data_IF_295029236037
#
_entry.id   IF_295029236037
#
_cell.length_a   1.000
_cell.length_b   1.000
_cell.length_c   1.000
_cell.angle_alpha   90.00
_cell.angle_beta   90.00
_cell.angle_gamma   90.00
#
_symmetry.space_group_name_H-M   'P 1'
#
loop_
_entity.id
_entity.type
_entity.pdbx_description
1 polymer ?
#
# COMPACT_ATOMS: atom_id res chain seq x y z
N UNK A 1 -63.83 53.25 9.44
CA UNK A 1 -63.52 52.04 8.70
C UNK A 1 -62.16 51.57 9.21
N UNK A 2 -61.66 50.24 10.14
CA UNK A 2 -60.98 50.22 10.76
C UNK A 2 -60.28 48.49 9.66
N UNK A 3 -59.04 48.97 8.93
CA UNK A 3 -58.15 47.73 8.17
C UNK A 3 -57.02 46.60 9.22
N UNK A 4 -57.85 45.92 9.27
CA UNK A 4 -57.74 44.61 9.88
C UNK A 4 -56.31 43.81 8.85
N UNK A 5 -55.19 43.72 9.74
CA UNK A 5 -53.55 43.58 9.35
C UNK A 5 -54.06 41.91 9.59
N UNK A 6 -53.98 41.36 8.85
CA UNK A 6 -53.93 39.69 8.37
C UNK A 6 -52.03 39.27 8.95
N UNK A 7 -51.52 38.54 10.02
CA UNK A 7 -50.31 38.54 9.86
C UNK A 7 -50.01 36.82 9.56
N UNK A 8 -49.41 36.59 8.41
CA UNK A 8 -49.23 35.34 7.67
C UNK A 8 -47.74 34.64 8.75
N UNK A 9 -48.16 33.87 9.17
CA UNK A 9 -46.74 32.69 9.77
C UNK A 9 -46.49 31.87 9.26
N UNK A 10 -45.29 32.13 8.69
CA UNK A 10 -44.57 31.53 7.75
C UNK A 10 -43.56 30.50 8.23
N UNK A 11 -44.17 28.96 8.41
CA UNK A 11 -43.58 28.05 8.92
C UNK A 11 -42.21 27.34 8.36
N UNK A 12 -41.23 27.83 8.38
CA UNK A 12 -39.78 27.52 8.16
C UNK A 12 -40.07 25.72 8.61
N UNK A 13 -39.97 25.45 7.68
CA UNK A 13 -39.56 24.25 6.96
C UNK A 13 -38.32 24.08 7.06
N UNK A 14 -37.83 23.45 8.66
CA UNK A 14 -35.96 22.84 8.89
C UNK A 14 -35.84 21.86 7.70
N UNK A 15 -34.76 21.56 6.72
CA UNK A 15 -34.85 20.23 6.07
C UNK A 15 -33.90 18.90 7.28
N UNK A 16 -34.84 17.89 7.56
CA UNK A 16 -34.19 17.05 8.03
C UNK A 16 -32.92 16.36 7.72
N UNK A 17 -31.83 16.43 8.67
CA UNK A 17 -30.26 16.05 8.40
C UNK A 17 -31.11 14.52 7.96
N UNK A 18 -30.45 14.20 7.29
CA UNK A 18 -30.46 12.27 6.18
C UNK A 18 -29.57 12.17 7.26
N UNK A 19 -29.78 11.53 8.42
CA UNK A 19 -29.05 10.81 9.00
C UNK A 19 -28.75 9.47 8.10
N UNK A 20 -27.65 9.36 7.91
CA UNK A 20 -26.25 8.56 6.96
C UNK A 20 -27.21 6.77 7.96
N UNK A 21 -27.72 6.21 7.23
CA UNK A 21 -27.95 4.45 7.41
C UNK A 21 -27.12 3.79 7.79
N UNK A 22 -27.03 3.10 8.91
CA UNK A 22 -25.84 2.26 9.29
C UNK A 22 -26.04 1.52 7.58
N UNK A 23 -25.08 0.82 7.03
CA UNK A 23 -24.66 0.05 5.80
C UNK A 23 -25.11 -1.07 6.24
N UNK A 24 -25.59 -2.14 5.63
CA UNK A 24 -25.82 -3.31 6.10
C UNK A 24 -25.23 -4.09 6.66
N UNK A 25 -25.53 -4.92 8.06
CA UNK A 25 -24.57 -5.71 8.71
C UNK A 25 -23.77 -6.74 8.05
N UNK A 26 -22.77 -6.31 8.19
CA UNK A 26 -21.69 -7.43 7.06
C UNK A 26 -21.97 -8.49 8.11
N UNK A 27 -22.38 -9.41 7.12
CA UNK A 27 -22.52 -11.22 7.56
C UNK A 27 -21.41 -11.61 7.91
N UNK A 28 -22.05 -13.04 8.57
CA UNK A 28 -20.50 -13.71 8.62
C UNK A 28 -19.66 -13.82 7.40
N UNK A 29 -18.49 -13.91 6.94
CA UNK A 29 -17.88 -14.79 6.29
C UNK A 29 -18.28 -15.92 5.43
N UNK A 30 -18.71 -16.16 4.02
CA UNK A 30 -18.88 -17.33 3.84
C UNK A 30 -17.73 -17.99 3.89
N UNK A 31 -17.21 -19.22 4.45
CA UNK A 31 -15.67 -19.54 4.67
C UNK A 31 -15.31 -20.43 3.44
N UNK A 32 -16.51 -21.03 2.96
CA UNK A 32 -16.47 -22.17 2.03
C UNK A 32 -16.32 -21.34 0.76
N UNK A 33 -17.16 -19.82 0.37
CA UNK A 33 -16.82 -19.38 -0.84
C UNK A 33 -15.00 -18.67 -0.71
N UNK A 34 -14.37 -18.09 0.17
CA UNK A 34 -13.31 -18.01 0.61
C UNK A 34 -12.51 -18.43 0.01
N UNK A 35 -12.42 -19.91 0.84
CA UNK A 35 -12.00 -21.15 0.43
C UNK A 35 -11.91 -21.31 -1.00
N UNK A 36 -12.88 -21.70 -1.42
CA UNK A 36 -12.83 -21.45 -2.97
C UNK A 36 -12.18 -20.58 -3.76
N UNK A 37 -12.21 -19.42 -3.80
CA UNK A 37 -11.75 -18.23 -4.19
C UNK A 37 -10.15 -18.46 -3.98
N UNK A 38 -9.77 -18.45 -2.91
CA UNK A 38 -8.22 -18.84 -2.15
C UNK A 38 -7.84 -19.66 -3.32
N UNK A 39 -8.42 -20.81 -3.03
CA UNK A 39 -7.78 -22.18 -4.07
C UNK A 39 -7.10 -22.35 -5.39
N UNK A 40 -8.30 -21.51 -5.85
CA UNK A 40 -7.74 -21.15 -7.17
C UNK A 40 -6.74 -20.38 -7.61
N UNK A 41 -6.14 -19.62 -6.92
CA UNK A 41 -5.21 -18.75 -7.12
C UNK A 41 -3.46 -19.43 -7.10
N UNK A 42 -3.46 -20.86 -6.29
CA UNK A 42 -2.31 -21.54 -7.32
C UNK A 42 -3.12 -22.67 -7.90
N UNK A 43 -4.13 -22.54 -8.50
CA UNK A 43 -4.55 -23.50 -9.72
C UNK A 43 -4.33 -23.09 -11.19
N UNK A 44 -4.33 -21.16 -10.56
CA UNK A 44 -3.84 -20.27 -12.13
C UNK A 44 -2.22 -19.96 -12.13
N UNK A 45 -1.65 -20.86 -11.12
CA UNK A 45 -0.21 -20.98 -11.30
C UNK A 45 0.88 -20.18 -10.54
N UNK A 46 0.42 -19.60 -9.53
CA UNK A 46 0.80 -19.06 -7.70
C UNK A 46 1.12 -20.11 -7.26
N UNK A 47 2.92 -19.84 -6.72
CA UNK A 47 3.05 -21.56 -6.04
C UNK A 47 2.44 -21.59 -4.71
N UNK A 48 2.17 -20.40 -4.12
CA UNK A 48 1.27 -20.12 -2.76
C UNK A 48 0.91 -19.21 -2.39
N UNK A 49 -0.38 -18.97 -1.88
CA UNK A 49 -1.22 -17.81 -1.37
C UNK A 49 -1.44 -17.48 0.35
N UNK A 50 -1.56 -16.76 0.86
CA UNK A 50 -1.62 -16.68 2.13
C UNK A 50 -2.72 -15.63 2.29
N UNK A 51 -3.56 -15.70 3.63
CA UNK A 51 -4.55 -14.68 3.72
C UNK A 51 -5.23 -14.59 4.82
N UNK A 52 -5.26 -13.66 5.58
CA UNK A 52 -6.37 -13.15 6.51
C UNK A 52 -7.44 -11.78 6.39
N UNK A 53 -8.43 -12.59 6.38
CA UNK A 53 -10.30 -11.58 5.87
C UNK A 53 -10.79 -11.76 7.76
N UNK A 54 -10.53 -10.22 8.18
CA UNK A 54 -11.58 -9.84 8.77
C UNK A 54 -12.46 -9.22 8.85
N UNK A 55 -14.22 -10.08 9.23
CA UNK A 55 -15.30 -9.45 9.24
C UNK A 55 -16.25 -8.85 10.71
N UNK A 56 -16.17 -7.89 11.56
CA UNK A 56 -16.73 -7.73 12.61
C UNK A 56 -15.07 -7.74 13.41
N UNK A 57 -15.76 -8.75 14.10
CA UNK A 57 -15.02 -9.94 15.51
C UNK A 57 -14.63 -11.08 14.46
N UNK A 58 -14.96 -11.98 13.34
CA UNK A 58 -14.89 -12.98 13.11
C UNK A 58 -13.20 -12.32 12.17
N UNK A 59 -12.41 -13.52 12.22
CA UNK A 59 -11.20 -13.68 11.88
C UNK A 59 -11.33 -14.83 10.87
N UNK A 60 -10.76 -15.05 9.80
CA UNK A 60 -10.46 -15.99 8.63
C UNK A 60 -9.33 -16.17 8.35
N UNK A 61 -8.17 -17.32 8.74
CA UNK A 61 -7.04 -17.30 7.69
C UNK A 61 -6.45 -18.45 7.07
N UNK A 62 -6.68 -18.22 5.96
CA UNK A 62 -6.43 -19.75 5.52
C UNK A 62 -4.85 -19.25 4.63
N UNK A 63 -4.40 -20.33 4.01
CA UNK A 63 -3.44 -20.33 2.90
C UNK A 63 -3.81 -21.39 1.79
N UNK A 64 -3.26 -21.52 0.93
CA UNK A 64 -3.37 -22.41 -0.43
C UNK A 64 -1.68 -22.67 -1.36
N UNK A 65 -1.54 -23.62 -1.89
CA UNK A 65 -0.51 -24.04 -2.49
C UNK A 65 0.96 -24.42 -1.78
N UNK A 66 1.79 -24.24 -2.50
CA UNK A 66 3.08 -24.32 -2.00
C UNK A 66 4.23 -23.19 -1.03
N UNK A 67 4.79 -23.38 0.01
CA UNK A 67 5.79 -22.63 0.49
C UNK A 67 6.59 -22.19 -0.18
N UNK A 68 7.23 -23.15 -0.73
CA UNK A 68 8.71 -23.58 -1.70
C UNK A 68 8.53 -24.60 -2.82
N UNK A 69 8.97 -24.75 -3.96
CA UNK A 69 8.83 -24.72 -4.89
C UNK A 69 9.65 -26.16 -4.76
N UNK A 70 10.93 -26.21 -4.54
CA UNK A 70 11.94 -27.25 -4.15
C UNK A 70 11.55 -28.33 -3.14
N UNK A 71 11.04 -27.52 -2.29
CA UNK A 71 10.74 -28.51 -0.94
C UNK A 71 9.07 -28.68 -0.80
N UNK A 72 8.53 -29.99 -0.92
CA UNK A 72 6.90 -29.96 -0.64
C UNK A 72 6.90 -29.46 0.47
N UNK A 73 6.32 -28.30 1.02
CA UNK A 73 5.95 -27.50 2.28
C UNK A 73 4.73 -26.56 1.86
N UNK A 74 3.29 -27.29 2.68
CA UNK A 74 2.37 -26.34 2.33
C UNK A 74 2.91 -24.76 3.04
N UNK A 75 2.38 -23.88 2.08
CA UNK A 75 1.87 -22.49 2.76
C UNK A 75 1.09 -22.76 3.90
N UNK A 76 1.46 -21.71 4.82
CA UNK A 76 1.02 -21.54 6.09
C UNK A 76 0.32 -20.12 6.52
N UNK A 77 -0.77 -19.74 6.54
CA UNK A 77 -1.07 -18.37 6.77
C UNK A 77 -0.59 -17.10 8.06
N UNK A 78 0.36 -17.83 8.63
CA UNK A 78 1.31 -17.53 9.78
C UNK A 78 2.83 -16.90 9.32
N UNK A 79 3.18 -17.21 7.75
CA UNK A 79 4.34 -16.99 7.11
C UNK A 79 4.51 -15.36 6.91
N UNK A 80 5.75 -14.97 6.83
CA UNK A 80 6.21 -13.96 6.73
C UNK A 80 6.42 -13.51 5.62
N UNK A 81 6.55 -12.59 4.83
CA UNK A 81 7.06 -12.27 3.61
C UNK A 81 7.45 -10.83 3.28
N UNK A 82 7.89 -10.40 2.55
CA UNK A 82 8.57 -9.38 2.34
C UNK A 82 7.10 -8.58 1.42
N UNK A 83 6.64 -7.44 2.09
CA UNK A 83 5.40 -6.69 2.13
C UNK A 83 5.60 -5.43 1.05
N UNK A 84 6.77 -4.85 0.72
CA UNK A 84 6.93 -4.34 -0.48
C UNK A 84 6.39 -2.98 -0.05
N UNK A 85 5.81 -1.81 -0.96
CA UNK A 85 5.53 -0.92 -0.61
C UNK A 85 4.73 -0.45 -0.02
N UNK A 86 3.83 -1.52 0.78
CA UNK A 86 3.04 -1.29 2.25
C UNK A 86 3.87 -0.65 3.02
N UNK A 87 5.39 -0.67 3.24
CA UNK A 87 6.63 0.12 3.94
C UNK A 87 6.02 1.88 4.26
N UNK A 88 5.58 1.66 3.04
CA UNK A 88 5.30 3.35 2.70
C UNK A 88 4.43 4.04 3.61
N UNK A 89 3.23 3.08 4.41
CA UNK A 89 2.20 3.17 4.99
C UNK A 89 2.60 3.70 6.12
N UNK A 90 3.49 2.72 6.95
CA UNK A 90 4.15 3.03 8.24
C UNK A 90 5.33 4.27 8.31
N UNK A 91 5.82 4.34 6.79
CA UNK A 91 6.53 5.40 7.24
C UNK A 91 5.87 6.73 7.40
N UNK A 92 4.65 6.77 6.22
CA UNK A 92 4.20 7.76 6.40
C UNK A 92 3.28 8.13 7.65
N UNK A 93 2.71 7.00 8.17
CA UNK A 93 2.30 7.36 9.71
C UNK A 93 3.25 8.13 10.57
N UNK A 94 4.73 7.33 10.28
CA UNK A 94 6.04 8.20 11.46
C UNK A 94 5.74 9.11 11.05
N UNK A 95 6.00 9.91 10.22
CA UNK A 95 6.09 11.48 9.67
C UNK A 95 4.88 12.09 10.29
N UNK A 96 3.75 11.41 10.11
CA UNK A 96 2.55 12.16 10.38
C UNK A 96 2.09 12.23 11.70
N UNK A 97 2.81 11.30 12.95
CA UNK A 97 2.76 11.34 14.13
C UNK A 97 4.14 12.63 14.63
N UNK A 98 5.37 13.02 13.41
CA UNK A 98 6.16 13.96 14.26
C UNK A 98 5.05 15.36 13.32
N UNK A 99 4.20 15.15 12.56
CA UNK A 99 3.22 16.35 11.78
C UNK A 99 2.49 16.84 13.36
N UNK A 100 1.87 15.44 14.35
CA UNK A 100 1.27 16.15 15.26
C UNK A 100 1.69 16.51 16.48
N UNK A 101 3.08 15.68 16.50
CA UNK A 101 3.85 16.33 17.77
C UNK A 101 4.73 18.17 17.43
N UNK A 102 3.89 18.76 16.22
CA UNK A 102 4.46 20.01 15.56
C UNK A 102 6.21 20.17 15.37
N UNK A 103 6.74 18.71 15.34
CA UNK A 103 8.05 18.55 14.72
C UNK A 103 8.04 19.12 13.58
N UNK A 104 7.41 18.92 12.31
CA UNK A 104 7.39 19.22 11.08
C UNK A 104 5.86 19.45 10.62
N UNK A 105 6.28 20.30 9.52
CA UNK A 105 4.97 20.71 8.86
C UNK A 105 4.97 19.96 7.43
N UNK A 106 3.15 19.69 7.05
CA UNK A 106 3.22 18.43 5.62
C UNK A 106 3.70 19.78 4.89
N UNK A 107 3.54 20.99 5.25
CA UNK A 107 3.46 22.16 3.97
C UNK A 107 5.31 22.89 4.13
N UNK A 108 5.70 22.06 4.88
CA UNK A 108 7.06 22.58 5.06
C UNK A 108 7.99 22.21 3.31
N UNK A 109 8.91 22.96 2.76
CA UNK A 109 9.79 22.71 2.11
C UNK A 109 10.65 21.66 2.30
N UNK A 110 11.02 20.93 1.51
CA UNK A 110 11.90 19.43 1.88
C UNK A 110 13.66 20.45 2.12
N UNK A 111 13.61 21.18 1.23
CA UNK A 111 15.29 21.75 1.64
C UNK A 111 15.18 22.40 3.01
N UNK A 112 14.31 22.98 3.58
CA UNK A 112 14.17 23.04 5.42
C UNK A 112 14.78 22.23 5.57
N UNK A 113 14.72 21.08 5.36
CA UNK A 113 15.41 19.53 6.65
C UNK A 113 16.46 18.87 6.04
N UNK A 114 16.62 18.68 4.69
CA UNK A 114 17.29 17.77 3.67
C UNK A 114 18.15 19.11 2.26
N UNK A 115 19.20 19.95 3.00
CA UNK A 115 19.66 20.81 2.28
C UNK A 115 20.56 21.06 1.41
N UNK A 116 21.41 20.20 1.61
CA UNK A 116 21.89 18.83 0.99
C UNK A 116 22.06 18.02 0.16
N UNK A 117 20.49 17.80 0.36
CA UNK A 117 20.60 16.22 -0.14
C UNK A 117 19.78 16.89 -1.54
N UNK A 118 18.47 17.66 -1.44
CA UNK A 118 17.29 18.16 -2.21
C UNK A 118 17.87 19.75 -2.39
N UNK A 119 18.89 19.94 -3.06
CA UNK A 119 19.32 21.45 -2.57
C UNK A 119 18.72 22.79 -4.03
N UNK A 120 18.79 23.85 -3.66
CA UNK A 120 17.94 24.84 -4.41
C UNK A 120 16.56 24.60 -4.78
N UNK A 121 16.01 25.26 -5.71
CA UNK A 121 14.53 25.22 -6.00
C UNK A 121 13.49 24.34 -5.92
N UNK A 122 14.49 23.30 -6.48
CA UNK A 122 13.73 21.58 -6.11
C UNK A 122 13.30 21.26 -4.38
N UNK A 123 14.58 21.73 -3.95
CA UNK A 123 13.98 21.82 -2.32
C UNK A 123 13.28 23.11 -2.11
N UNK A 124 12.99 24.24 -2.63
CA UNK A 124 12.48 25.26 -1.55
C UNK A 124 10.44 25.07 -2.27
N UNK A 125 10.83 24.35 -3.52
CA UNK A 125 9.20 24.15 -3.81
C UNK A 125 9.01 22.33 -3.56
N UNK A 126 9.48 21.46 -3.20
CA UNK A 126 8.77 20.41 -3.01
C UNK A 126 8.97 20.34 -1.19
N UNK A 127 7.30 20.08 -1.14
CA UNK A 127 6.97 19.90 0.13
C UNK A 127 6.78 18.52 0.79
N UNK A 128 6.92 18.05 2.31
CA UNK A 128 6.61 17.04 2.73
C UNK A 128 5.43 15.91 2.38
N UNK A 129 3.93 17.07 2.25
CA UNK A 129 3.28 16.46 1.45
C UNK A 129 3.19 15.89 0.12
N UNK A 130 3.78 16.80 -0.54
CA UNK A 130 4.27 16.42 -2.17
C UNK A 130 4.78 14.91 -2.32
N UNK A 131 5.88 14.61 -1.25
CA UNK A 131 6.42 13.29 -0.91
C UNK A 131 5.50 12.18 -0.85
N UNK A 132 4.51 12.50 0.30
CA UNK A 132 3.88 11.58 0.54
C UNK A 132 2.62 10.86 -0.31
N UNK A 133 2.10 12.08 -0.95
CA UNK A 133 1.19 11.66 -1.99
C UNK A 133 1.46 11.86 -3.37
N UNK A 134 2.87 11.57 -4.00
CA UNK A 134 3.41 11.36 -5.02
C UNK A 134 3.28 12.37 -6.02
N UNK A 135 2.82 13.65 -5.20
CA UNK A 135 2.91 15.06 -6.60
C UNK A 135 4.34 15.89 -6.42
N UNK A 136 5.22 15.31 -6.04
CA UNK A 136 6.97 15.88 -5.83
C UNK A 136 7.72 16.46 -7.28
N UNK A 137 6.84 15.68 -8.53
CA UNK A 137 7.62 15.59 -9.65
C UNK A 137 9.16 15.02 -9.79
N UNK A 138 9.50 14.14 -8.65
CA UNK A 138 10.90 13.67 -8.17
C UNK A 138 11.15 12.55 -9.10
N UNK A 139 11.54 12.17 -10.15
CA UNK A 139 11.95 10.89 -10.78
C UNK A 139 11.93 9.38 -9.39
N UNK A 140 11.76 8.52 -10.37
CA UNK A 140 11.79 7.07 -9.82
C UNK A 140 12.80 6.32 -9.67
N UNK A 141 14.00 6.09 -8.55
CA UNK A 141 15.13 5.75 -8.78
C UNK A 141 15.00 4.26 -9.43
N UNK A 142 13.97 3.21 -9.02
CA UNK A 142 13.89 2.17 -9.40
C UNK A 142 13.84 1.83 -11.13
N UNK A 143 13.17 2.91 -11.55
CA UNK A 143 13.67 2.81 -13.27
C UNK A 143 14.47 2.88 -13.82
N UNK A 144 15.68 3.55 -12.99
CA UNK A 144 16.82 3.67 -13.71
C UNK A 144 17.85 2.36 -13.25
N UNK A 145 17.28 1.29 -12.12
CA UNK A 145 17.92 0.29 -11.16
C UNK A 145 17.81 -0.83 -11.88
N UNK A 146 16.54 -1.01 -11.89
CA UNK A 146 15.37 -2.58 -12.50
C UNK A 146 15.77 -2.63 -14.08
N UNK A 147 16.25 -2.41 -14.91
CA UNK A 147 16.80 -2.50 -16.39
C UNK A 147 16.84 -4.20 -17.28
N UNK A 148 17.32 -4.39 -16.50
CA UNK A 148 18.15 -6.17 -16.61
C UNK A 148 17.74 -7.09 -15.37
N UNK A 149 17.98 -8.22 -15.78
CA UNK A 149 18.30 -9.44 -15.13
C UNK A 149 18.87 -9.42 -14.39
N UNK A 150 20.63 -8.20 -14.98
CA UNK A 150 21.63 -8.59 -14.55
C UNK A 150 22.03 -7.82 -13.67
N UNK A 151 20.82 -6.41 -13.94
CA UNK A 151 20.81 -5.84 -12.52
C UNK A 151 20.20 -6.55 -11.55
N UNK A 152 19.07 -6.65 -11.26
CA UNK A 152 18.70 -7.78 -10.71
C UNK A 152 19.40 -8.49 -9.59
N UNK A 153 20.44 -9.47 -10.43
CA UNK A 153 21.54 -10.26 -9.70
C UNK A 153 22.43 -9.17 -8.99
N UNK A 154 22.84 -8.29 -9.46
CA UNK A 154 23.56 -7.31 -8.72
C UNK A 154 22.72 -6.91 -7.40
N UNK A 155 21.40 -6.30 -7.89
CA UNK A 155 20.82 -5.65 -6.77
C UNK A 155 20.79 -6.71 -5.63
N UNK A 156 20.70 -7.62 -5.59
CA UNK A 156 20.43 -8.89 -4.48
C UNK A 156 21.62 -9.34 -4.08
N UNK A 157 23.03 -8.52 -4.12
CA UNK A 157 23.73 -9.00 -2.76
C UNK A 157 24.59 -7.10 -2.79
N UNK A 158 24.02 -6.31 -3.74
CA UNK A 158 24.43 -5.08 -3.12
C UNK A 158 24.02 -4.00 -2.19
N UNK A 159 24.44 -3.62 -1.52
CA UNK A 159 24.19 -2.51 -0.19
C UNK A 159 23.90 -1.28 -1.02
N UNK A 160 23.14 -0.38 -1.08
CA UNK A 160 22.41 0.67 -1.34
C UNK A 160 22.65 1.51 -0.20
N UNK A 161 23.32 2.67 -0.39
CA UNK A 161 23.10 3.97 0.65
C UNK A 161 21.57 4.91 0.26
N UNK A 162 20.46 5.03 1.33
CA UNK A 162 19.34 6.40 1.40
C UNK A 162 20.18 7.21 0.44
N UNK A 163 21.14 7.89 0.60
CA UNK A 163 21.37 9.14 -0.13
C UNK A 163 21.96 8.45 -1.70
N UNK A 164 22.42 7.48 -2.23
CA UNK A 164 22.53 7.28 -3.17
C UNK A 164 21.37 6.88 -4.24
N UNK A 165 20.30 6.04 -3.53
CA UNK A 165 18.50 5.73 -4.54
C UNK A 165 18.09 7.76 -4.63
N UNK A 166 18.45 8.56 -3.95
CA UNK A 166 17.71 9.90 -3.66
C UNK A 166 18.31 10.59 -4.95
N UNK A 167 20.39 10.58 -4.99
CA UNK A 167 20.98 11.44 -5.92
C UNK A 167 20.23 10.62 -7.16
N UNK A 168 20.63 9.03 -7.03
CA UNK A 168 20.07 8.32 -8.53
C UNK A 168 18.52 8.86 -9.30
N UNK A 169 17.56 9.51 -8.56
CA UNK A 169 16.05 9.63 -8.28
C UNK A 169 15.94 11.27 -8.86
N UNK A 170 17.16 12.28 -8.41
CA UNK A 170 17.16 13.07 -8.34
C UNK A 170 17.74 13.58 -9.82
N UNK A 171 18.75 12.15 -10.03
CA UNK A 171 19.15 12.71 -11.67
C UNK A 171 18.59 12.42 -12.65
N UNK A 172 17.01 11.40 -12.56
CA UNK A 172 16.42 11.48 -13.27
C UNK A 172 15.33 12.60 -13.80
N UNK A 173 14.68 13.00 -15.21
CA UNK A 173 13.84 13.91 -15.61
C UNK A 173 13.12 13.69 -14.74
N UNK A 174 12.72 15.07 -14.19
CA UNK A 174 11.46 15.45 -13.29
C UNK A 174 9.95 15.22 -14.29
N UNK A 175 8.80 14.58 -13.17
CA UNK A 175 8.04 13.87 -14.29
C UNK A 175 6.43 14.54 -14.19
N UNK A 176 6.85 16.13 -13.45
CA UNK A 176 5.90 17.17 -13.70
C UNK A 176 6.47 18.19 -12.64
N UNK A 177 5.93 19.17 -12.45
CA UNK A 177 6.16 20.42 -11.69
C UNK A 177 5.54 19.67 -10.29
N UNK A 178 6.42 20.49 -9.62
CA UNK A 178 5.81 20.08 -7.67
C UNK A 178 4.35 20.50 -7.47
N UNK A 179 3.59 18.92 -7.09
CA UNK A 179 1.79 19.54 -6.80
C UNK A 179 1.09 19.11 -7.84
N UNK A 180 1.39 19.13 -9.06
CA UNK A 180 0.95 19.41 -9.99
C UNK A 180 0.01 17.80 -10.95
N UNK A 181 0.71 16.74 -10.72
CA UNK A 181 0.27 15.78 -10.50
C UNK A 181 0.78 14.18 -10.01
N UNK A 182 -0.46 13.63 -9.39
CA UNK A 182 0.47 11.76 -9.05
C UNK A 182 1.40 11.63 -9.81
N UNK A 183 2.64 11.25 -9.89
CA UNK A 183 3.44 10.33 -9.79
C UNK A 183 3.94 9.80 -9.80
N UNK A 184 3.86 8.19 -8.90
CA UNK A 184 4.69 7.51 -7.87
C UNK A 184 6.13 6.99 -8.16
N UNK A 185 6.54 7.72 -7.08
CA UNK A 185 8.07 7.48 -6.92
C UNK A 185 8.39 6.98 -5.78
N UNK A 186 9.60 5.89 -5.85
CA UNK A 186 9.84 5.60 -4.69
C UNK A 186 11.02 6.20 -3.94
N UNK A 187 11.82 7.32 -4.32
CA UNK A 187 12.31 8.39 -4.52
C UNK A 187 11.66 9.06 -2.71
N UNK A 188 10.82 9.04 -3.11
CA UNK A 188 9.84 10.30 -2.30
C UNK A 188 9.59 10.09 -0.99
N UNK A 189 9.72 8.24 -0.42
CA UNK A 189 9.81 7.60 0.70
C UNK A 189 11.13 7.23 0.84
N UNK A 190 12.17 7.11 0.20
CA UNK A 190 13.68 7.20 0.50
C UNK A 190 13.83 8.65 1.25
N UNK A 191 13.76 9.61 0.62
CA UNK A 191 13.45 10.79 1.42
C UNK A 191 12.46 11.57 2.71
N UNK A 192 11.23 10.74 2.57
CA UNK A 192 10.48 10.26 3.85
C UNK A 192 11.37 10.33 4.47
N UNK A 193 12.41 9.04 4.47
CA UNK A 193 12.55 8.42 5.91
C UNK A 193 14.09 9.07 6.28
N UNK A 194 14.64 9.97 5.16
CA UNK A 194 15.59 11.01 5.59
C UNK A 194 15.17 11.94 6.53
N UNK A 195 13.98 12.54 6.10
CA UNK A 195 13.14 13.52 6.86
C UNK A 195 13.00 12.67 8.36
N UNK A 196 12.56 11.98 8.50
CA UNK A 196 12.76 11.64 10.22
C UNK A 196 13.76 11.58 10.76
N UNK A 197 14.96 11.08 10.37
CA UNK A 197 16.15 11.45 10.76
C UNK A 197 16.74 12.63 10.78
N UNK A 198 16.33 13.20 9.93
CA UNK A 198 16.82 14.52 10.23
C UNK A 198 15.82 15.33 11.27
N UNK A 199 14.87 15.05 11.51
CA UNK A 199 13.72 15.67 12.56
C UNK A 199 14.34 15.03 14.14
N UNK A 200 14.34 13.92 14.20
CA UNK A 200 14.30 13.20 14.69
C UNK A 200 16.26 12.94 15.77
N UNK A 201 16.77 12.69 14.84
CA UNK A 201 18.19 12.29 14.71
C UNK A 201 18.54 10.62 15.13
N UNK A 202 17.45 9.99 15.12
CA UNK A 202 17.00 8.83 14.86
C UNK A 202 17.29 7.99 13.19
N UNK A 203 17.81 6.77 13.14
CA UNK A 203 17.48 6.30 12.22
C UNK A 203 16.13 5.70 11.78
N UNK A 204 15.91 5.91 10.68
CA UNK A 204 14.19 6.26 10.69
C UNK A 204 13.56 4.40 10.87
N UNK A 205 14.25 3.41 10.47
CA UNK A 205 13.80 2.05 10.41
C UNK A 205 13.59 2.01 12.53
N UNK A 206 14.25 2.59 12.88
CA UNK A 206 14.29 2.24 14.87
C UNK A 206 13.21 3.28 14.84
N UNK A 207 13.16 4.85 14.38
CA UNK A 207 12.08 5.23 14.29
C UNK A 207 10.46 5.11 14.16
N UNK A 208 9.91 3.82 13.46
CA UNK A 208 9.17 3.30 12.54
C UNK A 208 8.52 2.44 13.63
N UNK A 209 10.33 1.52 14.28
CA UNK A 209 9.58 0.64 15.12
C UNK A 209 9.37 1.13 16.59
N UNK A 210 9.41 2.16 16.99
CA UNK A 210 9.21 2.71 18.14
C UNK A 210 8.17 2.96 18.20
N UNK A 211 7.66 3.98 17.21
CA UNK A 211 6.81 4.29 17.08
C UNK A 211 5.05 3.75 16.98
N UNK A 212 5.33 2.86 16.45
CA UNK A 212 4.16 1.89 15.72
C UNK A 212 4.15 0.21 15.88
N UNK A 213 5.93 -0.54 15.52
CA UNK A 213 5.86 -1.81 15.75
C UNK A 213 5.62 -1.98 16.97
N UNK A 214 6.08 -1.71 18.45
CA UNK A 214 6.30 -1.92 19.83
C UNK A 214 4.89 -1.85 20.01
N UNK A 215 4.61 -0.14 20.13
CA UNK A 215 3.27 0.02 20.51
C UNK A 215 1.77 -1.36 19.88
N UNK A 216 2.23 -1.47 19.11
CA UNK A 216 1.29 -2.56 18.58
C UNK A 216 1.57 -3.69 18.95
N UNK A 217 2.48 -4.13 19.14
CA UNK A 217 3.05 -5.23 19.12
C UNK A 217 2.88 -6.50 18.13
N UNK A 218 3.75 -5.54 17.09
CA UNK A 218 3.35 -6.13 15.67
C UNK A 218 5.44 -6.82 15.73
N UNK A 219 5.26 -8.27 16.07
CA UNK A 219 6.00 -9.00 16.24
C UNK A 219 6.80 -9.95 15.26
N UNK A 220 6.01 -9.69 13.79
CA UNK A 220 6.06 -10.77 12.42
C UNK A 220 6.66 -9.03 11.93
N UNK A 221 6.59 -8.33 12.24
CA UNK A 221 7.20 -6.86 11.39
C UNK A 221 8.60 -6.40 11.48
N UNK A 222 9.21 -6.25 10.60
CA UNK A 222 10.65 -5.76 10.67
C UNK A 222 10.88 -5.06 9.77
N UNK A 223 12.03 -3.92 9.66
CA UNK A 223 13.32 -3.83 8.73
C UNK A 223 14.13 -4.80 8.76
N UNK A 224 14.78 -5.51 7.32
CA UNK A 224 15.53 -6.45 7.71
C UNK A 224 16.79 -5.50 7.33
N UNK A 225 17.31 -4.44 6.70
CA UNK A 225 18.33 -3.70 6.51
C UNK A 225 19.30 -4.20 5.63
N UNK A 226 20.16 -4.79 5.78
CA UNK A 226 21.10 -5.50 5.00
C UNK A 226 20.97 -6.95 5.17
N UNK A 227 20.43 -7.52 5.95
CA UNK A 227 19.72 -8.86 5.89
C UNK A 227 19.11 -9.37 4.83
N UNK A 228 19.86 -10.29 3.92
CA UNK A 228 18.84 -10.87 2.68
C UNK A 228 18.04 -12.14 3.34
N UNK A 229 17.83 -12.20 4.51
CA UNK A 229 17.18 -13.41 4.54
C UNK A 229 15.62 -13.36 5.54
N UNK A 230 14.64 -13.79 5.20
CA UNK A 230 13.50 -13.44 5.86
C UNK A 230 13.95 -14.70 7.83
N UNK A 231 13.63 -13.88 8.60
CA UNK A 231 13.67 -14.49 10.11
C UNK A 231 12.24 -15.12 10.35
N UNK A 232 12.12 -16.50 10.68
CA UNK A 232 11.00 -16.89 11.10
C UNK A 232 10.48 -17.77 9.82
N UNK A 233 9.26 -18.61 10.42
CA UNK A 233 8.34 -19.28 9.42
C UNK A 233 8.10 -18.31 8.35
N UNK A 234 8.82 -18.49 6.88
CA UNK A 234 8.63 -17.78 5.69
C UNK A 234 8.57 -18.73 4.49
N UNK A 235 7.62 -18.34 3.29
CA UNK A 235 7.87 -19.00 1.83
C UNK A 235 9.31 -18.48 1.30
N UNK A 236 9.38 -18.98 0.26
CA UNK A 236 9.93 -18.96 -0.76
C UNK A 236 9.90 -17.97 -1.35
N UNK A 237 10.39 -17.00 -2.39
CA UNK A 237 10.29 -15.85 -3.24
C UNK A 237 10.58 -15.99 -4.55
N UNK A 238 9.56 -15.99 -5.39
CA UNK A 238 9.62 -16.21 -6.38
C UNK A 238 9.58 -15.79 -8.35
N UNK A 239 10.67 -15.27 -8.48
CA UNK A 239 10.31 -14.23 -9.68
C UNK A 239 10.54 -15.22 -11.08
N UNK A 240 9.60 -14.80 -11.82
CA UNK A 240 9.00 -15.60 -12.77
C UNK A 240 8.79 -14.60 -14.18
N UNK A 241 9.32 -14.44 -14.78
CA UNK A 241 9.24 -13.88 -16.48
C UNK A 241 9.73 -15.21 -17.10
N UNK A 242 10.56 -15.81 -16.97
CA UNK A 242 11.42 -16.69 -17.74
C UNK A 242 12.02 -18.32 -16.87
N UNK A 243 10.96 -18.34 -16.56
CA UNK A 243 11.22 -19.30 -15.44
C UNK A 243 10.90 -18.90 -13.57
N UNK A 244 10.65 -19.71 -12.98
CA UNK A 244 10.25 -19.56 -11.81
C UNK A 244 12.13 -19.22 -11.19
N UNK A 245 12.89 -18.14 -10.74
CA UNK A 245 14.20 -17.60 -10.26
C UNK A 245 13.70 -17.81 -8.84
N UNK A 246 14.42 -18.40 -7.86
CA UNK A 246 14.05 -18.32 -6.28
C UNK A 246 15.34 -17.18 -5.67
N UNK A 247 14.79 -16.23 -5.07
CA UNK A 247 15.02 -15.18 -4.61
C UNK A 247 14.52 -14.93 -3.14
N UNK A 248 14.50 -15.94 -2.83
CA UNK A 248 14.20 -15.97 -1.11
C UNK A 248 15.43 -15.09 -0.15
N UNK A 249 16.26 -15.37 -0.58
CA UNK A 249 17.66 -14.71 -0.31
C UNK A 249 17.95 -13.35 -0.89
N UNK A 250 17.21 -11.96 -0.34
CA UNK A 250 17.87 -10.82 -1.00
C UNK A 250 18.46 -9.84 -0.54
N UNK A 251 18.76 -9.01 -0.78
CA UNK A 251 19.52 -7.49 -0.16
C UNK A 251 18.07 -6.41 -0.32
N UNK A 252 17.36 -6.16 0.87
CA UNK A 252 16.24 -5.52 0.64
C UNK A 252 16.83 -3.82 0.86
N UNK A 253 18.25 -3.41 0.79
CA UNK A 253 18.34 -2.07 1.17
C UNK A 253 18.29 -1.19 -0.34
N UNK A 254 18.15 -1.73 -1.32
CA UNK A 254 17.47 -0.87 -2.02
C UNK A 254 16.03 0.00 -2.53
N UNK A 255 15.34 -0.79 -1.34
CA UNK A 255 13.94 -1.14 -0.95
C UNK A 255 14.03 0.45 0.39
N UNK A 256 15.01 0.05 1.22
CA UNK A 256 14.84 1.32 2.46
C UNK A 256 13.49 1.50 2.89
N UNK A 257 13.29 2.66 3.22
CA UNK A 257 11.98 2.98 3.92
C UNK A 257 10.97 3.30 2.74
N UNK A 258 10.90 2.93 1.39
CA UNK A 258 10.13 2.82 0.21
C UNK A 258 9.53 1.05 0.63
N UNK A 259 10.28 0.24 0.80
CA UNK A 259 10.02 -0.75 0.33
C UNK A 259 10.96 -2.28 0.72
N UNK A 260 11.06 -2.24 1.95
CA UNK A 260 12.20 -3.08 2.35
C UNK A 260 11.46 -4.33 3.58
N UNK A 261 10.52 -3.51 3.76
CA UNK A 261 9.75 -3.92 5.33
C UNK A 261 9.39 -5.77 4.91
N UNK A 262 9.28 -6.59 6.10
CA UNK A 262 8.62 -8.08 6.02
C UNK A 262 7.53 -7.71 7.16
N UNK A 263 6.07 -8.69 6.95
CA UNK A 263 5.34 -8.37 7.94
C UNK A 263 4.86 -9.87 7.52
N UNK A 264 3.57 -10.03 8.40
CA UNK A 264 1.96 -11.20 8.20
C UNK A 264 1.18 -10.26 8.04
N UNK A 265 0.07 -11.05 7.25
CA UNK A 265 -1.14 -10.68 6.93
C UNK A 265 -2.08 -10.16 8.56
N UNK A 266 -1.33 -10.89 9.34
CA UNK A 266 -2.21 -10.44 10.90
C UNK A 266 -1.51 -9.09 11.27
N UNK A 267 -0.23 -8.85 11.30
CA UNK A 267 0.29 -7.98 11.84
C UNK A 267 -0.14 -6.53 10.82
N UNK A 268 -0.33 -6.74 9.32
CA UNK A 268 -0.73 -5.56 8.33
C UNK A 268 -2.37 -5.47 8.61
N UNK A 269 -3.32 -6.42 9.30
CA UNK A 269 -4.49 -6.22 9.39
C UNK A 269 -4.42 -5.62 10.62
N UNK A 270 -3.75 -5.49 11.89
CA UNK A 270 -3.58 -4.99 13.22
C UNK A 270 -3.13 -3.20 13.07
N UNK A 271 -1.92 -3.14 12.33
CA UNK A 271 -2.30 -1.68 11.68
C UNK A 271 -2.96 -1.29 11.13
N UNK A 272 -3.25 -1.46 10.46
CA UNK A 272 -4.15 -0.95 8.98
C UNK A 272 -5.53 -0.25 9.77
N UNK A 273 -5.93 -1.28 10.97
CA UNK A 273 -7.13 -1.02 12.03
C UNK A 273 -6.54 -0.06 13.08
N UNK A 274 -5.37 -0.16 13.45
CA UNK A 274 -5.32 0.82 14.66
C UNK A 274 -5.36 2.32 13.77
N UNK A 275 -4.12 2.46 12.60
CA UNK A 275 -4.51 3.61 11.73
C UNK A 275 -6.00 4.08 11.60
N UNK A 276 -6.59 3.05 10.90
CA UNK A 276 -7.92 3.85 10.27
C UNK A 276 -9.12 4.26 11.50
N UNK A 277 -8.54 3.28 12.82
CA UNK A 277 -9.72 4.14 14.11
C UNK A 277 -9.20 5.36 14.65
N UNK A 278 -8.01 5.76 14.47
CA UNK A 278 -7.51 6.72 14.57
C UNK A 278 -6.57 6.58 16.12
N UNK A 279 -6.09 5.70 16.39
CA UNK A 279 -5.11 4.96 17.70
C UNK A 279 -3.60 5.13 17.12
N UNK A 280 -3.75 5.75 16.43
CA UNK A 280 -1.84 6.02 15.44
C UNK A 280 -1.75 7.32 15.67
N UNK A 281 -3.15 8.73 14.91
CA UNK A 281 -3.04 9.80 14.50
C UNK A 281 -4.04 10.50 14.81
N UNK A 282 -3.46 11.89 15.24
CA UNK A 282 -4.78 13.36 15.85
C UNK A 282 -5.99 13.31 14.53
N UNK A 283 -6.89 13.07 14.70
CA UNK A 283 -8.58 12.83 13.83
C UNK A 283 -8.08 14.19 12.65
N UNK A 284 -7.35 15.32 13.03
CA UNK A 284 -7.43 16.25 12.18
C UNK A 284 -5.97 15.94 10.95
N UNK A 285 -5.01 15.23 11.46
CA UNK A 285 -3.99 14.79 10.65
C UNK A 285 -4.15 13.25 10.19
N UNK A 286 -5.22 12.19 10.34
CA UNK A 286 -6.07 11.17 10.16
C UNK A 286 -6.40 11.86 8.51
N UNK A 287 -7.47 12.85 8.63
CA UNK A 287 -8.78 13.31 8.05
C UNK A 287 -7.40 14.02 6.44
N UNK A 288 -6.18 14.20 6.46
CA UNK A 288 -5.50 14.70 5.78
C UNK A 288 -4.69 13.91 5.13
N UNK A 289 -4.40 12.62 6.12
CA UNK A 289 -4.16 11.36 5.20
C UNK A 289 -4.81 11.03 4.64
N UNK A 290 -5.83 10.50 4.47
CA UNK A 290 -6.99 10.02 3.44
C UNK A 290 -7.44 10.87 2.49
N UNK A 291 -7.02 12.56 2.47
CA UNK A 291 -7.65 13.45 1.32
C UNK A 291 -6.20 13.14 0.17
N UNK A 292 -7.35 12.39 -0.54
CA UNK A 292 -6.19 12.40 -1.55
C UNK A 292 -6.36 12.50 -2.84
N UNK A 293 -5.63 12.59 -3.50
CA UNK A 293 -4.99 12.87 -5.26
C UNK A 293 -5.52 12.09 -6.09
N UNK A 294 -6.29 11.99 -7.38
CA UNK A 294 -6.55 11.40 -7.97
C UNK A 294 -5.17 10.16 -8.50
N UNK A 295 -5.71 9.17 -8.42
CA UNK A 295 -3.83 8.10 -9.14
C UNK A 295 -4.01 8.14 -10.24
N UNK A 296 -5.37 8.05 -11.18
CA UNK A 296 -5.27 8.21 -12.75
C UNK A 296 -6.14 9.42 -12.86
N UNK A 297 -5.64 10.81 -13.49
CA UNK A 297 -6.31 11.99 -13.25
C UNK A 297 -7.55 12.15 -14.81
N UNK A 298 -7.33 11.24 -15.66
CA UNK A 298 -8.11 10.81 -16.89
C UNK A 298 -9.36 10.01 -16.31
N UNK A 299 -8.91 9.26 -14.86
CA UNK A 299 -10.16 8.54 -14.35
C UNK A 299 -10.18 8.63 -13.40
N UNK A 300 -10.58 9.80 -12.24
CA UNK A 300 -10.35 10.19 -11.11
C UNK A 300 -11.35 9.29 -9.94
N UNK A 301 -12.19 8.74 -10.51
CA UNK A 301 -13.56 7.42 -9.90
C UNK A 301 -12.44 6.24 -9.50
N UNK A 302 -11.53 5.92 -10.33
CA UNK A 302 -10.50 4.16 -10.11
C UNK A 302 -9.96 4.54 -8.49
N UNK A 303 -9.71 5.87 -8.34
CA UNK A 303 -9.25 5.91 -6.73
C UNK A 303 -8.39 6.73 -6.41
N UNK A 304 -8.13 6.92 -5.10
CA UNK A 304 -7.04 7.72 -5.33
C UNK A 304 -5.95 7.83 -3.98
N UNK A 305 -4.90 8.77 -4.24
CA UNK A 305 -3.48 8.41 -3.13
C UNK A 305 -3.43 9.66 -2.06
N UNK A 306 -3.78 8.79 -0.92
CA UNK A 306 -3.64 10.01 0.38
C UNK A 306 -1.88 10.08 0.39
N UNK A 307 -1.88 10.31 1.82
CA UNK A 307 -0.39 10.16 2.44
C UNK A 307 0.02 8.87 2.90
N UNK A 308 0.46 8.15 1.87
CA UNK A 308 1.28 7.09 2.02
C UNK A 308 -0.06 5.80 1.70
N UNK A 309 -1.28 6.31 1.50
CA UNK A 309 -2.43 4.77 1.79
C UNK A 309 -3.39 5.39 0.64
N UNK A 310 -3.71 4.65 0.01
CA UNK A 310 -4.59 4.79 -1.30
C UNK A 310 -6.33 4.33 -0.84
N UNK A 311 -7.16 4.83 -1.69
CA UNK A 311 -8.59 4.46 -1.42
C UNK A 311 -9.16 3.67 -2.80
N UNK A 312 -9.70 2.83 -2.83
CA UNK A 312 -10.21 1.98 -4.34
C UNK A 312 -11.95 1.85 -4.07
N UNK A 313 -12.65 2.59 -4.80
CA UNK A 313 -14.21 1.61 -4.96
C UNK A 313 -14.27 0.46 -4.91
N UNK A 314 -14.94 0.32 -4.85
CA UNK A 314 -15.67 -1.22 -4.71
C UNK A 314 -17.13 -1.47 -5.06
N UNK A 315 -17.71 -2.70 -5.49
CA UNK A 315 -19.23 -2.23 -5.28
C UNK A 315 -19.79 -2.62 -4.58
N UNK A 316 -18.81 -2.66 -3.22
CA UNK A 316 -19.35 -2.98 -1.61
C UNK A 316 -18.94 -1.47 -0.86
N UNK A 317 -18.41 -0.34 -1.41
CA UNK A 317 -18.31 0.61 -1.14
C UNK A 317 -16.58 0.96 -0.90
N UNK A 318 -15.92 1.80 -0.79
CA UNK A 318 -14.66 2.17 -0.48
C UNK A 318 -13.46 1.42 0.54
N UNK A 319 -12.24 1.05 0.27
CA UNK A 319 -11.71 0.65 0.75
C UNK A 319 -10.14 0.99 0.65
N UNK A 320 -9.80 1.13 1.92
CA UNK A 320 -8.74 2.44 2.12
C UNK A 320 -6.93 0.84 2.18
N UNK A 321 -5.91 1.10 1.67
CA UNK A 321 -4.98 0.62 2.17
C UNK A 321 -3.76 0.82 0.90
N UNK A 322 -3.20 0.15 0.89
CA UNK A 322 -1.48 -0.06 0.07
C UNK A 322 -1.43 -1.99 -0.43
N UNK A 323 -0.65 -1.65 -1.69
CA UNK A 323 -0.41 -3.38 -1.97
C UNK A 323 1.09 -2.99 -1.97
N UNK A 324 1.54 -4.39 -2.13
CA UNK A 324 3.20 -4.01 -2.42
C UNK A 324 3.59 -5.15 -3.34
N UNK A 325 4.63 -4.55 -4.05
CA UNK A 325 5.38 -5.54 -5.18
C UNK A 325 6.91 -5.46 -5.03
N UNK A 326 7.69 -6.49 -4.77
CA UNK A 326 9.17 -6.72 -5.00
C UNK A 326 9.27 -8.46 -5.19
N UNK A 327 10.43 -7.98 -5.35
CA UNK A 327 11.42 -9.37 -6.44
C UNK A 327 10.42 -10.94 -5.10
N UNK A 328 9.82 -11.64 -6.08
CA UNK A 328 9.53 -12.90 -5.28
C UNK A 328 8.17 -12.75 -4.65
N UNK A 329 7.62 -11.47 -4.13
CA UNK A 329 6.81 -11.52 -3.41
C UNK A 329 5.14 -9.90 -3.96
N UNK A 330 3.97 -10.56 -3.91
CA UNK A 330 3.44 -9.61 -4.29
C UNK A 330 2.11 -9.18 -2.64
N UNK A 331 1.88 -8.46 -2.57
CA UNK A 331 1.19 -8.10 -1.20
C UNK A 331 -0.65 -6.85 -1.28
N UNK A 332 -1.15 -7.19 -0.98
CA UNK A 332 -2.60 -6.77 -0.78
C UNK A 332 -2.75 -6.39 0.82
N UNK A 333 -3.42 -5.04 1.09
CA UNK A 333 -3.56 -4.97 2.84
C UNK A 333 -4.89 -3.82 1.99
N UNK A 334 -6.08 -4.19 2.24
CA UNK A 334 -6.74 -3.56 2.11
C UNK A 334 -8.26 -3.41 2.84
N UNK A 335 -8.94 -2.27 3.61
CA UNK A 335 -9.82 -1.96 4.74
C UNK A 335 -11.16 -1.31 4.42
N UNK A 336 -11.96 -1.50 4.93
CA UNK A 336 -13.06 -0.54 5.05
C UNK A 336 -12.47 0.50 5.93
N UNK A 337 -13.33 1.80 5.95
CA UNK A 337 -13.13 2.70 6.39
C UNK A 337 -13.19 2.78 7.70
N UNK A 338 -14.65 2.02 7.97
CA UNK A 338 -14.69 1.90 9.95
C UNK A 338 -14.32 0.32 10.03
N UNK A 339 -13.16 0.05 9.28
CA UNK A 339 -12.55 -1.12 10.23
C UNK A 339 -12.87 -2.47 10.24
N UNK A 340 -14.07 -2.43 9.83
CA UNK A 340 -15.31 -3.74 9.89
C UNK A 340 -14.56 -4.82 9.32
N UNK A 341 -14.23 -4.43 7.73
CA UNK A 341 -13.79 -5.07 6.83
C UNK A 341 -12.39 -5.32 6.83
N UNK A 342 -11.42 -6.31 6.43
CA UNK A 342 -9.86 -6.28 6.54
C UNK A 342 -9.91 -7.58 5.61
N UNK A 343 -8.96 -7.27 4.45
CA UNK A 343 -8.28 -8.58 4.04
C UNK A 343 -6.55 -8.13 3.98
N UNK A 344 -5.56 -9.03 4.36
CA UNK A 344 -4.52 -8.88 3.87
C UNK A 344 -4.23 -10.11 2.99
N UNK A 345 -3.19 -10.12 1.93
CA UNK A 345 -3.20 -11.70 0.90
C UNK A 345 -1.61 -10.96 0.74
N UNK A 346 -1.00 -12.33 0.15
CA UNK A 346 0.45 -12.07 -0.37
C UNK A 346 0.36 -13.67 -0.75
N UNK A 347 0.96 -13.64 -1.87
CA UNK A 347 1.47 -14.24 -2.87
C UNK A 347 3.36 -14.59 -2.87
N UNK A 348 3.75 -15.82 -3.10
CA UNK A 348 5.09 -16.13 -3.10
C UNK A 348 5.84 -16.29 -4.83
N UNK A 349 5.22 -15.48 -5.33
CA UNK A 349 5.41 -14.90 -6.93
C UNK A 349 5.98 -13.61 -7.26
N UNK A 350 6.61 -12.97 -8.11
CA UNK A 350 6.35 -11.79 -9.23
C UNK A 350 6.67 -11.86 -9.85
N UNK A 351 5.98 -11.29 -10.90
CA UNK A 351 6.56 -11.27 -12.84
C UNK A 351 6.27 -9.41 -12.80
N UNK A 352 7.45 -9.22 -13.57
CA UNK A 352 6.95 -7.64 -14.94
C UNK A 352 6.75 -8.54 -15.89
N UNK A 353 5.59 -7.95 -16.31
CA UNK A 353 5.06 -8.64 -17.38
C UNK A 353 5.26 -7.96 -19.00
N UNK A 354 6.38 -8.67 -19.05
CA UNK A 354 7.02 -8.40 -20.50
C UNK A 354 6.42 -10.11 -21.51
N UNK A 355 5.30 -10.03 -22.23
CA UNK A 355 5.38 -10.65 -23.48
C UNK A 355 4.27 -11.68 -22.55
N UNK A 356 3.68 -11.75 -21.85
CA UNK A 356 2.80 -12.15 -20.66
C UNK A 356 0.93 -11.87 -21.16
N UNK A 357 0.15 -12.88 -21.02
CA UNK A 357 -1.35 -11.84 -21.33
C UNK A 357 -1.85 -11.10 -19.95
N UNK A 358 -2.06 -9.87 -20.76
CA UNK A 358 -2.98 -8.45 -19.66
C UNK A 358 -4.76 -8.44 -19.74
N UNK A 359 -5.28 -8.80 -18.55
CA UNK A 359 -4.41 -9.48 -17.01
C UNK A 359 -3.94 -11.30 -16.90
N UNK A 360 -3.08 -11.12 -16.38
CA UNK A 360 -2.06 -12.63 -16.45
C UNK A 360 -3.68 -13.76 -15.51
N UNK A 361 -3.96 -14.77 -15.96
CA UNK A 361 -4.98 -16.03 -15.05
C UNK A 361 -4.39 -15.51 -13.87
N UNK A 362 -3.62 -15.60 -12.99
CA UNK A 362 -3.31 -15.65 -11.70
C UNK A 362 -3.77 -13.84 -11.11
N UNK A 363 -3.51 -13.19 -11.76
CA UNK A 363 -4.52 -11.86 -11.42
C UNK A 363 -5.78 -11.99 -10.86
N UNK A 364 -6.34 -12.61 -12.24
CA UNK A 364 -7.88 -12.67 -12.33
C UNK A 364 -8.17 -13.69 -10.73
N UNK A 365 -7.47 -14.21 -11.07
CA UNK A 365 -8.13 -15.33 -9.52
C UNK A 365 -7.72 -14.79 -8.44
N UNK A 366 -6.51 -13.97 -7.87
CA UNK A 366 -6.12 -13.75 -6.67
C UNK A 366 -7.37 -12.09 -6.71
N UNK A 367 -7.32 -11.33 -7.40
CA UNK A 367 -8.01 -10.17 -7.66
C UNK A 367 -10.02 -10.64 -7.24
N UNK A 368 -10.25 -11.84 -7.94
CA UNK A 368 -11.62 -12.24 -7.52
C UNK A 368 -11.37 -12.69 -6.21
N UNK A 369 -10.39 -13.33 -5.48
CA UNK A 369 -10.39 -13.93 -4.35
C UNK A 369 -10.33 -12.33 -3.33
N UNK A 370 -9.26 -11.21 -3.30
CA UNK A 370 -9.63 -9.77 -2.65
C UNK A 370 -11.12 -9.73 -3.08
N UNK A 371 -11.95 -9.20 -4.30
CA UNK A 371 -12.88 -9.09 -4.23
C UNK A 371 -14.16 -9.42 -3.65
N UNK A 372 -14.15 -11.13 -3.60
CA UNK A 372 -14.99 -11.92 -2.21
C UNK A 372 -14.64 -11.67 -1.19
N UNK A 373 -13.44 -11.84 -0.67
CA UNK A 373 -13.13 -11.18 0.30
C UNK A 373 -13.34 -9.70 1.06
N UNK A 374 -13.61 -8.78 0.54
CA UNK A 374 -14.01 -7.53 0.20
C UNK A 374 -15.94 -7.13 0.67
N UNK A 375 -16.38 -7.84 -0.62
CA UNK A 375 -17.84 -7.66 -0.79
C UNK A 375 -18.37 -8.87 -1.08
N UNK A 376 -18.82 -9.79 0.08
CA UNK A 376 -19.56 -10.84 -0.20
C UNK A 376 -20.85 -11.07 -1.01
N UNK A 377 -21.56 -12.00 -1.23
CA UNK A 377 -21.97 -12.01 -2.49
C UNK A 377 -23.47 -11.90 -2.27
N UNK A 378 -24.21 -11.82 -0.42
CA UNK A 378 -24.96 -10.80 0.33
C UNK A 378 -25.05 -10.15 -0.04
N UNK A 379 -24.17 -9.13 -0.31
CA UNK A 379 -24.11 -7.46 -0.61
C UNK A 379 -23.77 -6.77 -1.76
N UNK A 380 -23.78 -8.31 -3.20
CA UNK A 380 -23.33 -7.81 -4.19
C UNK A 380 -24.65 -8.11 -5.04
N UNK A 381 -25.53 -8.67 -4.54
CA UNK A 381 -27.16 -9.33 -5.56
C UNK A 381 -28.29 -8.38 -5.57
N UNK A 382 -27.63 -6.85 -5.55
CA UNK A 382 -28.65 -5.85 -5.35
C UNK A 382 -27.95 -4.73 -6.49
N UNK A 383 -26.36 -5.08 -7.07
CA UNK A 383 -26.19 -4.51 -8.10
C UNK A 383 -25.97 -4.63 -9.15
N UNK A 384 -26.20 -4.52 -10.18
CA UNK A 384 -26.35 -5.32 -11.88
C UNK A 384 -24.54 -5.24 -11.88
N UNK A 385 -24.27 -6.88 -11.98
CA UNK A 385 -22.89 -7.27 -12.71
C UNK A 385 -22.03 -7.05 -13.49
N UNK A 386 -22.64 -6.09 -14.36
CA UNK A 386 -21.59 -5.55 -15.77
C UNK A 386 -20.33 -4.55 -15.39
N UNK A 387 -20.00 -4.11 -14.02
CA UNK A 387 -18.65 -4.00 -14.53
C UNK A 387 -17.49 -4.53 -12.93
N UNK A 388 -16.99 -5.51 -12.65
CA UNK A 388 -16.62 -5.52 -11.57
C UNK A 388 -15.12 -4.47 -11.73
N UNK A 389 -14.82 -4.17 -10.70
CA UNK A 389 -13.91 -2.62 -11.23
C UNK A 389 -12.60 -3.56 -11.03
N UNK A 390 -11.92 -3.41 -12.01
CA UNK A 390 -10.61 -3.93 -11.62
C UNK A 390 -9.50 -3.51 -10.83
N UNK A 391 -9.42 -4.12 -9.89
CA UNK A 391 -8.07 -3.70 -8.40
C UNK A 391 -7.02 -3.49 -9.96
N UNK A 392 -6.72 -2.20 -9.15
CA UNK A 392 -5.23 -1.83 -10.12
C UNK A 392 -4.35 -3.17 -9.89
N UNK A 393 -3.54 -3.11 -10.75
CA UNK A 393 -2.63 -4.51 -10.93
C UNK A 393 -1.67 -4.05 -10.34
N UNK A 394 -0.88 -4.56 -9.23
CA UNK A 394 0.26 -4.51 -8.14
C UNK A 394 1.55 -4.16 -9.56
N UNK A 395 1.21 -4.83 -10.83
CA UNK A 395 2.64 -4.58 -11.97
C UNK A 395 2.15 -3.34 -12.77
N UNK A 396 1.07 -3.00 -12.50
CA UNK A 396 0.82 -1.72 -13.26
C UNK A 396 0.71 -0.21 -12.41
N UNK A 397 1.07 -0.44 -11.28
CA UNK A 397 1.42 1.00 -10.44
C UNK A 397 2.41 1.86 -11.26
N UNK A 398 2.02 3.30 -11.84
CA UNK A 398 2.26 4.23 -12.45
C UNK A 398 3.90 3.98 -11.81
N UNK A 399 4.93 3.73 -11.84
CA UNK A 399 6.43 3.51 -11.66
C UNK A 399 7.07 2.60 -11.42
N UNK A 400 6.17 1.50 -11.75
CA UNK A 400 6.67 -0.01 -11.97
C UNK A 400 6.80 -0.32 -13.34
N UNK A 401 6.93 0.33 -13.78
CA UNK A 401 7.00 0.18 -15.64
C UNK A 401 8.22 -0.60 -16.05
N UNK A 402 9.22 -0.75 -15.39
CA UNK A 402 10.62 -1.03 -15.97
C UNK A 402 10.25 -2.30 -16.44
N UNK A 403 10.22 -2.53 -17.94
CA UNK A 403 9.99 -3.53 -18.96
C UNK A 403 11.53 -4.30 -18.38
N UNK A 404 11.68 -5.14 -17.82
CA UNK A 404 13.30 -6.05 -17.52
C UNK A 404 13.29 -7.17 -18.74
N UNK A 405 14.62 -6.19 -19.74
CA UNK A 405 14.90 -7.56 -20.90
C UNK A 405 15.03 -8.53 -20.95
N UNK A 406 14.72 -9.53 -21.79
CA UNK A 406 14.98 -10.65 -21.45
C UNK A 406 16.70 -11.09 -21.67
N UNK A 407 17.39 -12.32 -20.91
CA UNK A 407 18.48 -12.45 -20.62
C UNK A 407 19.30 -12.66 -21.96
#
# INVERSE_FOLDING_TARGET
MAAGVMLAATIAVLPASAAAQPGPSAGRPDRAELRAALTAVPEAGVPGVLAEVRQGRHDWRAAAGQAYLTKPRPMQPQMRHRIGSITKTFVATAVLQLVDEGRLGLDDPVGKWLPDTVPGERGDQVTVRMLLNHTSGIGNYTNAMIDSYAAINQMQVTTYAPADLVATGLAMPPTGAPGATFSYSNTNYVLAGLLIEAVTGNDAPAEVQRRILRPLKLTGTSFPGTDPTIRGPHSGAYFAPFGARDLSEFNMSWGWTAGEMISTTADLNTFFRALLDGDLLSPATLKQMLDGVPMLPELPEAGTYGLGIYSLPTPCGEFWGHDGAVFGHLTYSLHSRDGTRQVSSGINISHYQVGLPDPHPFDIAWQTFLLTAMCPTSDVSSRSAETAPQLPSVTRMPGNDAAVAAP
#
